data_IF_601752876204
#
_entry.id   IF_601752876204
#
_cell.length_a   1.000
_cell.length_b   1.000
_cell.length_c   1.000
_cell.angle_alpha   90.00
_cell.angle_beta   90.00
_cell.angle_gamma   90.00
#
_symmetry.space_group_name_H-M   'P 1'
#
loop_
_entity.id
_entity.type
_entity.pdbx_description
1 polymer ?
#
# COMPACT_ATOMS: atom_id res chain seq x y z
N UNK A 1 -23.20 4.64 4.81
CA UNK A 1 -21.97 3.55 4.31
C UNK A 1 -21.28 4.48 5.16
N UNK A 2 -20.53 3.69 5.98
CA UNK A 2 -19.03 4.04 7.02
C UNK A 2 -18.04 4.50 5.64
N UNK A 3 -18.09 5.22 5.29
CA UNK A 3 -17.29 6.08 4.79
C UNK A 3 -15.53 5.84 5.35
N UNK A 4 -15.43 5.50 6.08
CA UNK A 4 -13.83 5.36 6.92
C UNK A 4 -13.90 3.94 6.60
N UNK A 5 -14.66 2.71 5.71
CA UNK A 5 -14.25 1.55 5.99
C UNK A 5 -13.43 0.73 5.87
N UNK A 6 -12.22 0.29 6.11
CA UNK A 6 -10.99 0.14 5.62
C UNK A 6 -9.84 0.56 5.86
N UNK A 7 -9.87 1.90 6.10
CA UNK A 7 -9.22 2.61 6.19
C UNK A 7 -8.32 2.90 7.46
N UNK A 8 -6.64 3.06 7.30
CA UNK A 8 -6.03 2.61 8.74
C UNK A 8 -5.53 4.43 9.09
N UNK A 9 -5.31 4.19 10.39
CA UNK A 9 -4.67 5.72 10.59
C UNK A 9 -3.90 6.31 10.18
N UNK A 10 -2.58 5.95 9.22
CA UNK A 10 -2.16 6.54 8.23
C UNK A 10 -3.19 7.04 7.21
N UNK A 11 -3.54 6.29 6.72
CA UNK A 11 -4.52 6.88 5.61
C UNK A 11 -5.52 7.90 6.17
N UNK A 12 -6.30 7.94 7.25
CA UNK A 12 -6.91 9.11 7.93
C UNK A 12 -5.77 10.43 7.75
N UNK A 13 -4.47 10.44 8.69
CA UNK A 13 -3.36 11.21 8.49
C UNK A 13 -3.44 12.25 7.42
N UNK A 14 -3.00 11.00 6.25
CA UNK A 14 -2.80 11.77 5.22
C UNK A 14 -4.05 12.71 4.39
N UNK A 15 -5.29 11.77 4.54
CA UNK A 15 -6.53 12.44 3.85
C UNK A 15 -7.11 13.96 5.24
N UNK A 16 -6.24 14.24 6.31
CA UNK A 16 -6.67 15.08 7.50
C UNK A 16 -5.86 16.74 6.82
N UNK A 17 -4.29 16.07 6.38
CA UNK A 17 -3.42 16.79 5.62
C UNK A 17 -3.85 17.46 4.40
N UNK A 18 -4.36 16.11 3.66
CA UNK A 18 -4.82 16.95 2.28
C UNK A 18 -6.30 18.12 2.47
N UNK A 19 -6.87 18.01 3.61
CA UNK A 19 -8.39 18.61 3.82
C UNK A 19 -7.87 20.41 5.28
N UNK A 20 -6.59 20.38 4.78
CA UNK A 20 -5.57 21.26 5.52
C UNK A 20 -5.51 21.46 6.77
N UNK A 21 -5.75 20.38 8.05
CA UNK A 21 -5.84 20.14 9.07
C UNK A 21 -4.89 19.64 9.76
N UNK A 22 -4.45 20.01 10.87
CA UNK A 22 -3.42 19.71 11.55
C UNK A 22 -3.51 18.43 12.76
N UNK A 23 -2.94 17.11 12.22
CA UNK A 23 -2.92 16.00 12.63
C UNK A 23 -1.60 15.94 13.41
N UNK A 24 -1.51 15.42 14.37
CA UNK A 24 -0.04 15.07 15.43
C UNK A 24 -0.49 13.27 15.53
N UNK A 25 0.50 12.58 16.21
CA UNK A 25 0.37 11.10 15.97
C UNK A 25 0.60 10.70 17.29
N UNK A 26 -0.31 11.57 18.24
CA UNK A 26 -0.66 11.15 19.52
C UNK A 26 -2.21 11.25 19.55
N UNK A 27 -3.26 11.36 18.06
CA UNK A 27 -4.35 11.56 18.07
C UNK A 27 -5.03 10.14 17.81
N UNK A 28 -5.97 9.54 18.52
CA UNK A 28 -6.75 7.97 18.35
C UNK A 28 -7.23 8.25 16.78
N UNK A 29 -7.61 7.09 15.77
CA UNK A 29 -8.12 7.13 15.19
C UNK A 29 -10.18 7.67 15.05
N UNK A 30 -10.02 7.37 16.13
CA UNK A 30 -11.46 8.03 16.35
C UNK A 30 -11.01 10.05 16.52
N UNK A 31 -10.34 10.41 16.56
CA UNK A 31 -10.09 11.91 17.00
C UNK A 31 -9.79 12.27 15.17
N UNK A 32 -9.02 10.96 14.27
CA UNK A 32 -8.74 11.71 13.26
C UNK A 32 -9.99 12.10 12.61
N UNK A 33 -10.78 11.17 12.76
CA UNK A 33 -12.27 11.06 11.99
C UNK A 33 -13.62 12.21 12.10
N UNK A 34 -13.11 12.64 13.35
CA UNK A 34 -13.47 14.12 14.38
C UNK A 34 -13.12 15.19 13.49
N UNK A 35 -11.63 15.25 13.40
CA UNK A 35 -11.01 16.15 12.85
C UNK A 35 -11.46 16.68 11.30
N UNK A 36 -11.31 15.63 10.68
CA UNK A 36 -11.84 15.09 8.72
C UNK A 36 -13.41 15.89 8.80
N UNK A 37 -14.11 15.20 9.83
CA UNK A 37 -15.37 15.29 8.97
C UNK A 37 -15.94 17.12 9.65
N UNK A 38 -14.73 17.88 10.89
CA UNK A 38 -15.45 19.04 11.56
C UNK A 38 -14.41 20.01 10.30
N UNK A 39 -13.79 19.47 9.49
CA UNK A 39 -13.10 20.51 8.35
C UNK A 39 -14.28 20.97 7.49
N UNK A 40 -13.94 22.71 7.32
CA UNK A 40 -14.80 23.22 6.43
C UNK A 40 -15.24 22.83 4.73
N UNK A 41 -13.58 22.48 4.33
CA UNK A 41 -13.62 22.28 3.09
C UNK A 41 -14.39 20.36 3.33
N UNK A 42 -14.61 19.64 4.06
CA UNK A 42 -15.04 18.23 4.11
C UNK A 42 -16.24 17.91 3.34
N UNK A 43 -15.59 17.39 2.30
CA UNK A 43 -17.12 16.88 1.13
C UNK A 43 -16.97 15.68 1.30
N UNK A 44 -18.02 14.89 1.23
CA UNK A 44 -18.05 13.50 1.77
C UNK A 44 -17.50 12.33 0.36
N UNK A 45 -18.29 12.76 -0.53
CA UNK A 45 -17.88 12.42 -2.05
C UNK A 45 -16.46 12.20 -2.47
N UNK A 46 -15.93 13.25 -2.22
CA UNK A 46 -14.50 13.85 -2.40
C UNK A 46 -13.45 13.20 -1.31
N UNK A 47 -13.84 13.03 0.04
CA UNK A 47 -13.30 12.95 0.99
C UNK A 47 -12.58 10.88 0.71
N UNK A 48 -14.37 10.47 0.29
CA UNK A 48 -14.34 8.88 -0.08
C UNK A 48 -13.73 8.78 -1.22
N UNK A 49 -13.37 9.59 -2.36
CA UNK A 49 -12.63 9.11 -3.31
C UNK A 49 -10.95 9.19 -3.13
N UNK A 50 -10.59 10.20 -2.29
CA UNK A 50 -9.10 10.47 -1.83
C UNK A 50 -8.75 9.29 -0.90
N UNK A 51 -9.57 9.39 -0.09
CA UNK A 51 -9.75 7.77 1.15
C UNK A 51 -9.30 6.55 -0.09
N UNK A 52 -10.41 6.13 -1.11
CA UNK A 52 -9.97 5.10 -1.96
C UNK A 52 -8.61 5.35 -2.80
N UNK A 53 -8.44 6.53 -3.12
CA UNK A 53 -6.77 6.59 -3.95
C UNK A 53 -5.63 6.54 -2.69
N UNK A 54 -6.01 7.02 -1.85
CA UNK A 54 -4.84 6.74 -0.96
C UNK A 54 -4.78 4.99 -0.39
N UNK A 55 -6.03 4.37 -0.55
CA UNK A 55 -6.07 2.53 -0.02
C UNK A 55 -5.36 2.15 -0.91
N UNK A 56 -5.85 2.22 -2.51
CA UNK A 56 -5.15 2.01 -3.63
C UNK A 56 -4.00 1.98 -4.03
N UNK A 57 -3.19 3.15 -3.93
CA UNK A 57 -2.28 2.85 -4.14
C UNK A 57 -1.57 2.30 -3.35
N UNK A 58 -1.60 2.33 -1.62
CA UNK A 58 -0.85 1.45 -1.17
C UNK A 58 -1.34 -0.32 -1.44
N UNK A 59 -2.01 -0.74 -1.63
CA UNK A 59 -2.32 -1.99 -2.13
C UNK A 59 -1.67 -2.21 -3.30
N UNK A 60 -1.91 -1.33 -4.54
CA UNK A 60 -1.16 -1.20 -5.28
C UNK A 60 0.83 -0.92 -5.15
N UNK A 61 1.26 -0.94 -3.98
CA UNK A 61 2.56 -0.54 -3.85
C UNK A 61 3.12 -2.32 -3.32
N UNK A 62 2.25 -2.59 -2.43
CA UNK A 62 1.98 -4.19 -1.72
C UNK A 62 1.99 -4.91 -2.71
N UNK A 63 1.52 -5.24 -3.76
CA UNK A 63 1.46 -5.82 -4.54
C UNK A 63 2.75 -5.91 -5.74
N UNK A 64 3.36 -5.05 -5.69
CA UNK A 64 3.87 -4.58 -6.99
C UNK A 64 5.30 -5.09 -6.15
N UNK A 65 5.62 -5.25 -4.78
CA UNK A 65 6.46 -5.38 -3.48
C UNK A 65 6.56 -6.82 -4.23
N UNK A 66 4.97 -7.79 -3.91
CA UNK A 66 5.34 -8.96 -4.40
C UNK A 66 5.52 -9.76 -5.38
N UNK A 67 5.06 -9.33 -6.48
CA UNK A 67 5.22 -9.13 -7.96
C UNK A 67 6.76 -9.00 -8.16
N UNK A 68 7.38 -8.02 -7.61
CA UNK A 68 9.31 -7.66 -7.59
C UNK A 68 9.51 -9.04 -7.33
N UNK A 69 9.45 -9.57 -5.98
CA UNK A 69 9.82 -10.89 -4.87
C UNK A 69 9.61 -12.09 -6.11
N UNK A 70 8.57 -12.39 -6.33
CA UNK A 70 8.31 -13.33 -7.42
C UNK A 70 9.15 -13.33 -8.64
N UNK A 71 8.93 -12.30 -9.08
CA UNK A 71 10.11 -12.29 -10.17
C UNK A 71 11.58 -12.91 -9.87
N UNK A 72 11.91 -12.10 -8.83
CA UNK A 72 13.50 -12.53 -8.29
C UNK A 72 13.60 -13.96 -7.35
N UNK A 73 12.14 -14.57 -7.17
CA UNK A 73 12.36 -15.57 -7.20
C UNK A 73 12.93 -16.75 -8.16
N UNK A 74 11.78 -16.67 -8.92
CA UNK A 74 11.75 -17.27 -10.63
C UNK A 74 12.91 -17.32 -11.19
N UNK A 75 13.27 -15.99 -10.99
CA UNK A 75 15.10 -15.76 -11.44
C UNK A 75 15.46 -16.48 -11.06
N UNK A 76 16.41 -16.59 -9.74
CA UNK A 76 16.95 -17.54 -9.06
C UNK A 76 16.55 -18.77 -9.34
N UNK A 77 15.84 -19.44 -9.59
CA UNK A 77 15.18 -20.62 -9.33
C UNK A 77 15.34 -20.78 -11.19
N UNK A 78 15.46 -20.24 -12.19
CA UNK A 78 15.98 -20.41 -13.63
C UNK A 78 18.16 -20.28 -13.52
N UNK A 79 18.01 -19.36 -12.96
CA UNK A 79 19.56 -19.75 -12.74
C UNK A 79 20.45 -20.95 -12.27
N UNK A 80 19.55 -21.54 -11.14
CA UNK A 80 19.98 -23.17 -10.51
C UNK A 80 19.83 -23.91 -11.32
N UNK A 81 18.58 -24.10 -12.19
CA UNK A 81 18.15 -24.99 -12.96
C UNK A 81 19.57 -25.08 -14.20
N UNK A 82 19.86 -23.81 -15.28
CA UNK A 82 20.69 -23.58 -15.97
C UNK A 82 21.82 -24.05 -15.64
N UNK A 83 22.60 -23.80 -14.30
CA UNK A 83 23.47 -24.44 -13.76
C UNK A 83 23.26 -25.60 -13.43
N UNK A 84 22.56 -26.37 -12.81
CA UNK A 84 22.30 -27.70 -12.81
C UNK A 84 22.71 -27.87 -13.90
N UNK A 85 22.09 -28.48 -14.77
CA UNK A 85 22.19 -28.66 -16.21
C UNK A 85 23.60 -28.63 -17.34
N UNK A 86 24.25 -27.57 -17.14
CA UNK A 86 25.57 -27.49 -17.55
C UNK A 86 26.69 -27.88 -16.42
N UNK A 87 26.07 -28.87 -14.85
CA UNK A 87 27.01 -29.42 -14.52
C UNK A 87 27.32 -30.94 -14.53
N UNK A 88 25.64 -31.25 -15.20
CA UNK A 88 25.09 -32.46 -15.99
C UNK A 88 26.13 -32.88 -16.87
N UNK A 89 25.97 -31.72 -18.00
CA UNK A 89 26.40 -31.85 -19.15
C UNK A 89 27.93 -32.11 -19.26
N UNK A 90 28.30 -31.28 -18.23
CA UNK A 90 30.08 -31.53 -18.16
C UNK A 90 30.19 -32.77 -17.72
N UNK A 91 29.53 -33.87 -16.73
CA UNK A 91 29.73 -34.79 -15.92
C UNK A 91 29.39 -36.21 -17.11
N UNK A 92 28.71 -35.69 -18.13
CA UNK A 92 28.19 -37.14 -18.88
C UNK A 92 29.15 -37.10 -20.19
N UNK A 93 30.37 -35.65 -20.57
CA UNK A 93 31.12 -36.14 -21.08
C UNK A 93 33.04 -36.38 -20.59
#
# INVERSE_FOLDING_TARGET
MPIFAGARKCDLKILAKELGETVNDSHKLKDLKKIILASKEYDEESAKEWLNAIINERKEREENEIRKEEMAERKRKEEQECEERKRKEEEEY
#
